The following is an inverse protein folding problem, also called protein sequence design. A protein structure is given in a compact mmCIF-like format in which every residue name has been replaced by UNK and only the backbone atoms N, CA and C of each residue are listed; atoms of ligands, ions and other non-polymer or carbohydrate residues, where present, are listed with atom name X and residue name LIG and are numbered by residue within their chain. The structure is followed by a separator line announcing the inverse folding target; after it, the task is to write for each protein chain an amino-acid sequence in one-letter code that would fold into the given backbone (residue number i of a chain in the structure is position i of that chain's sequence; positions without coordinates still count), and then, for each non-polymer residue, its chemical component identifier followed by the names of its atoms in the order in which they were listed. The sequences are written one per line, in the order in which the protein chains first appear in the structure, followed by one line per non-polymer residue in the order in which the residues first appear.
data_IF_990567023002
#
_entry.id   IF_990567023002
#
_cell.length_a   1.000
_cell.length_b   1.000
_cell.length_c   1.000
_cell.angle_alpha   90.00
_cell.angle_beta   90.00
_cell.angle_gamma   90.00
#
_symmetry.space_group_name_H-M   'P 1'
#
loop_
_entity.id
_entity.type
_entity.pdbx_description
1 polymer ?
#
# COMPACT_ATOMS: atom_id res chain seq x y z
N UNK A 1 -21.49 38.33 3.50
CA UNK A 1 -20.81 38.06 4.87
C UNK A 1 -21.11 36.62 5.41
N UNK A 2 -20.82 35.45 4.70
CA UNK A 2 -19.52 34.69 5.55
C UNK A 2 -19.61 33.54 4.70
N UNK A 3 -18.24 33.70 4.50
CA UNK A 3 -16.99 32.67 3.43
C UNK A 3 -16.76 31.58 3.97
N UNK A 4 -17.85 30.30 4.40
CA UNK A 4 -17.07 29.45 5.60
C UNK A 4 -16.00 28.82 4.27
N UNK A 5 -14.16 29.41 4.92
CA UNK A 5 -13.05 28.70 4.48
C UNK A 5 -13.03 27.52 5.12
N UNK A 6 -13.84 26.68 4.10
CA UNK A 6 -13.19 25.05 4.28
C UNK A 6 -11.74 25.33 4.20
N UNK A 7 -11.45 24.88 5.94
CA UNK A 7 -9.50 24.34 5.99
C UNK A 7 -9.50 23.02 5.15
N UNK A 8 -8.82 22.70 4.09
CA UNK A 8 -8.45 22.03 3.77
C UNK A 8 -6.71 22.18 4.23
N UNK A 9 -7.24 20.97 5.26
CA UNK A 9 -5.66 20.45 6.31
C UNK A 9 -5.37 19.80 5.08
N UNK A 10 -4.06 20.76 4.73
CA UNK A 10 -3.02 20.39 3.84
C UNK A 10 -2.13 19.31 4.47
N UNK A 11 -2.27 17.95 4.36
CA UNK A 11 -2.04 16.91 4.89
C UNK A 11 -0.43 17.49 4.13
N UNK A 12 0.73 17.27 4.56
CA UNK A 12 1.81 17.23 3.83
C UNK A 12 2.21 16.59 3.21
N UNK A 13 2.04 16.44 1.94
CA UNK A 13 2.03 15.51 0.76
C UNK A 13 3.31 14.34 1.33
N UNK A 14 3.06 13.34 1.73
CA UNK A 14 4.11 12.09 2.26
C UNK A 14 4.35 11.84 0.80
N UNK A 15 5.37 11.97 0.38
CA UNK A 15 5.46 12.23 -1.43
C UNK A 15 6.32 10.73 -1.14
N UNK A 16 5.83 9.35 -1.95
CA UNK A 16 6.37 8.60 -2.42
C UNK A 16 7.08 8.46 -4.02
N UNK A 17 7.15 9.21 -4.84
CA UNK A 17 7.45 9.08 -5.96
C UNK A 17 8.95 8.92 -6.06
N UNK A 18 9.61 9.38 -5.30
CA UNK A 18 10.98 8.73 -4.99
C UNK A 18 11.36 7.48 -4.76
N UNK A 19 10.25 6.29 -5.05
CA UNK A 19 10.51 5.09 -4.80
C UNK A 19 10.76 4.31 -6.34
N UNK A 20 10.25 5.39 -7.27
CA UNK A 20 10.06 5.19 -8.65
C UNK A 20 11.88 4.14 -8.85
N UNK A 21 12.28 3.24 -9.59
CA UNK A 21 13.14 2.55 -9.75
C UNK A 21 13.59 1.63 -8.67
N UNK A 22 13.24 1.90 -7.34
CA UNK A 22 13.40 0.81 -6.80
C UNK A 22 13.45 -0.44 -6.52
N UNK A 23 14.13 -1.58 -6.14
CA UNK A 23 14.59 -3.19 -6.04
C UNK A 23 14.26 -3.32 -5.25
N UNK A 24 12.98 -4.23 -4.63
CA UNK A 24 12.52 -4.48 -3.56
C UNK A 24 12.15 -5.98 -4.34
N UNK A 25 12.86 -7.07 -2.29
CA UNK A 25 13.10 -8.37 -2.87
C UNK A 25 11.60 -8.72 -1.80
N UNK A 26 10.94 -9.89 -2.79
CA UNK A 26 10.03 -9.90 -1.94
C UNK A 26 9.91 -11.79 -1.47
N UNK A 27 9.39 -12.32 -0.65
CA UNK A 27 9.34 -13.19 -0.47
C UNK A 27 7.83 -14.35 -1.62
N UNK A 28 8.36 -15.61 -1.52
CA UNK A 28 7.22 -16.13 -2.18
C UNK A 28 6.08 -16.71 -1.57
N UNK A 29 4.92 -16.76 -1.80
CA UNK A 29 3.87 -17.92 -1.14
C UNK A 29 4.18 -19.45 -1.26
N UNK A 30 5.45 -20.20 -2.26
CA UNK A 30 5.95 -21.23 -2.64
C UNK A 30 6.84 -20.98 -1.77
N UNK A 31 7.88 -22.72 -1.44
CA UNK A 31 9.10 -22.36 -1.04
C UNK A 31 10.25 -21.91 -2.36
N UNK A 32 9.98 -21.53 -3.63
CA UNK A 32 10.46 -20.97 -4.50
C UNK A 32 11.38 -19.75 -3.48
N UNK A 33 12.60 -19.92 -4.27
CA UNK A 33 13.53 -17.89 -3.28
C UNK A 33 13.08 -16.99 -4.20
N UNK A 34 13.13 -16.29 -2.93
CA UNK A 34 12.12 -14.94 -3.15
C UNK A 34 13.24 -14.22 -4.59
N UNK A 35 12.06 -13.29 -4.61
CA UNK A 35 12.19 -12.67 -6.05
C UNK A 35 12.47 -11.11 -6.22
N UNK A 36 13.33 -10.57 -7.07
CA UNK A 36 13.29 -8.92 -6.81
C UNK A 36 12.36 -8.00 -8.10
N UNK A 37 11.60 -7.71 -7.77
CA UNK A 37 10.99 -6.28 -8.12
C UNK A 37 10.83 -4.65 -8.61
N UNK A 38 10.68 -4.44 -9.62
CA UNK A 38 11.50 -3.04 -9.40
C UNK A 38 10.36 -2.05 -9.52
N UNK A 39 10.08 -1.11 -8.90
CA UNK A 39 9.24 -0.15 -8.59
C UNK A 39 8.88 0.63 -9.81
N UNK A 40 7.56 0.65 -10.83
CA UNK A 40 7.37 2.06 -11.89
C UNK A 40 6.94 3.02 -11.19
N UNK A 41 5.42 3.31 -11.83
CA UNK A 41 4.85 4.54 -11.98
C UNK A 41 4.03 4.51 -10.77
N UNK A 42 3.52 5.07 -9.84
CA UNK A 42 2.93 5.31 -9.15
C UNK A 42 1.84 5.57 -9.47
N UNK A 43 0.65 5.32 -9.52
CA UNK A 43 -0.65 4.72 -9.94
C UNK A 43 -1.83 5.27 -8.91
N UNK A 44 -1.52 4.76 -7.25
CA UNK A 44 -2.48 5.66 -6.58
C UNK A 44 -1.96 5.66 -5.07
N UNK A 45 -2.70 6.34 -4.80
CA UNK A 45 -2.14 6.80 -3.00
C UNK A 45 -3.52 7.11 -1.95
N UNK A 46 -3.95 6.59 -1.18
CA UNK A 46 -5.00 6.61 -0.18
C UNK A 46 -4.11 6.74 1.45
N UNK A 47 -5.03 7.33 2.11
CA UNK A 47 -4.35 7.42 3.74
C UNK A 47 -5.45 7.00 4.88
N UNK A 48 -4.93 6.34 5.91
CA UNK A 48 -6.01 6.02 6.72
C UNK A 48 -5.47 7.14 7.46
N UNK A 49 -5.57 8.27 8.36
CA UNK A 49 -5.17 9.19 9.43
C UNK A 49 -5.97 8.81 10.25
N UNK A 50 -5.57 8.88 11.40
CA UNK A 50 -5.99 9.30 12.75
C UNK A 50 -5.50 9.91 13.69
N UNK A 51 -6.57 11.07 14.48
CA UNK A 51 -5.70 11.64 15.81
C UNK A 51 -5.47 10.93 17.07
N UNK A 52 -4.65 11.12 17.99
CA UNK A 52 -4.90 10.34 18.89
C UNK A 52 -6.12 10.12 19.27
N UNK A 53 -7.12 10.43 19.81
CA UNK A 53 -8.28 9.94 20.20
C UNK A 53 -9.23 9.37 19.78
N UNK A 54 -8.61 8.98 18.17
CA UNK A 54 -9.41 7.88 17.51
C UNK A 54 -8.37 7.10 17.29
N UNK A 55 -7.00 6.83 17.53
CA UNK A 55 -6.39 5.82 17.83
C UNK A 55 -6.78 4.79 19.29
N UNK A 56 -7.01 5.80 20.35
CA UNK A 56 -6.90 5.19 21.48
C UNK A 56 -8.53 4.25 21.30
N UNK A 57 -9.71 4.59 21.10
CA UNK A 57 -10.62 4.04 20.59
C UNK A 57 -11.03 3.09 19.57
N UNK A 58 -10.06 2.95 18.41
CA UNK A 58 -9.99 2.22 17.36
C UNK A 58 -9.18 1.22 17.15
N UNK A 59 -8.91 -0.28 17.10
CA UNK A 59 -7.70 -1.12 16.66
C UNK A 59 -7.37 -0.90 15.57
N UNK A 60 -5.90 -0.20 15.94
CA UNK A 60 -4.93 -0.59 14.57
C UNK A 60 -4.08 0.43 14.12
N UNK A 61 -3.24 0.53 13.78
CA UNK A 61 -2.67 2.44 13.79
C UNK A 61 -2.89 2.96 12.46
N UNK A 62 -2.99 4.37 12.46
CA UNK A 62 -2.75 5.10 10.90
C UNK A 62 -1.74 4.10 9.81
N UNK A 63 -2.28 4.73 8.89
CA UNK A 63 -1.25 3.80 7.64
C UNK A 63 -1.49 4.40 6.19
N UNK A 64 -0.65 4.56 4.93
CA UNK A 64 -0.83 5.30 4.14
C UNK A 64 -0.84 3.62 3.12
N UNK A 65 -1.47 3.76 1.96
CA UNK A 65 -1.60 2.59 0.97
C UNK A 65 -1.25 3.53 -0.16
N UNK A 66 -0.21 3.09 -0.84
CA UNK A 66 0.32 3.20 -2.55
C UNK A 66 0.42 2.45 -3.18
N UNK A 67 0.00 2.71 -4.59
CA UNK A 67 0.00 1.26 -5.42
C UNK A 67 0.93 1.92 -6.77
N UNK A 68 1.84 1.04 -6.93
CA UNK A 68 2.63 1.16 -8.21
C UNK A 68 2.31 -0.11 -9.07
N UNK A 69 3.04 0.68 -10.56
CA UNK A 69 3.43 -0.42 -11.20
C UNK A 69 4.66 -0.88 -11.25
N UNK A 70 4.78 -2.39 -11.30
CA UNK A 70 6.00 -2.98 -11.07
C UNK A 70 6.41 -3.85 -11.85
N UNK A 71 7.52 -4.62 -12.25
CA UNK A 71 8.22 -5.46 -13.24
C UNK A 71 9.27 -6.22 -12.21
N UNK A 72 9.47 -7.83 -12.55
CA UNK A 72 10.64 -8.63 -12.64
C UNK A 72 11.69 -7.79 -12.81
N UNK A 73 12.92 -8.10 -11.93
CA UNK A 73 13.99 -7.81 -12.42
C UNK A 73 14.51 -8.56 -13.44
N UNK A 74 14.80 -9.82 -13.21
CA UNK A 74 14.89 -10.96 -13.95
C UNK A 74 14.36 -11.07 -15.60
N UNK A 75 13.02 -10.63 -15.35
CA UNK A 75 12.15 -10.38 -16.83
C UNK A 75 11.21 -9.13 -16.44
N UNK A 76 11.82 -8.77 -17.36
CA UNK A 76 11.17 -6.97 -17.46
C UNK A 76 9.98 -7.36 -18.26
N UNK A 77 9.36 -8.62 -18.59
CA UNK A 77 8.16 -8.74 -19.79
C UNK A 77 7.03 -9.44 -18.52
N UNK A 78 7.37 -9.55 -17.29
CA UNK A 78 6.76 -9.98 -16.45
C UNK A 78 6.40 -8.68 -15.84
N UNK A 79 5.25 -8.34 -15.89
CA UNK A 79 4.76 -6.91 -15.81
C UNK A 79 3.83 -7.28 -14.29
N UNK A 80 3.46 -6.25 -13.24
CA UNK A 80 2.51 -6.28 -11.91
C UNK A 80 2.13 -5.11 -11.49
N UNK A 81 1.42 -5.11 -10.38
CA UNK A 81 1.09 -4.12 -9.40
C UNK A 81 1.72 -4.64 -8.20
N UNK A 82 2.11 -3.57 -7.34
CA UNK A 82 2.94 -3.57 -6.08
C UNK A 82 2.11 -2.66 -5.25
N UNK A 83 1.71 -3.06 -4.58
CA UNK A 83 1.04 -1.93 -2.98
C UNK A 83 2.11 -2.18 -2.09
N UNK A 84 2.41 -1.00 -1.33
CA UNK A 84 3.00 -0.81 -0.21
C UNK A 84 2.28 -0.37 0.62
N UNK A 85 2.15 -1.20 2.20
CA UNK A 85 1.20 -0.56 3.08
C UNK A 85 2.58 0.09 3.95
N UNK A 86 2.15 1.06 4.45
CA UNK A 86 3.48 1.81 5.56
C UNK A 86 2.76 2.55 6.80
N UNK A 87 3.07 2.29 7.92
CA UNK A 87 2.74 3.15 9.21
C UNK A 87 2.87 4.71 8.81
N UNK A 88 2.12 5.41 9.09
CA UNK A 88 2.34 6.73 9.14
C UNK A 88 2.00 7.22 10.49
N UNK A 89 2.41 8.47 10.80
CA UNK A 89 2.23 9.31 12.21
C UNK A 89 0.97 9.26 12.23
N UNK A 90 0.39 9.17 13.49
CA UNK A 90 -0.66 10.37 14.35
C UNK A 90 -0.41 11.67 13.73
N UNK A 91 -2.09 12.08 13.30
CA UNK A 91 -2.09 13.45 13.17
C UNK A 91 -1.59 14.42 13.91
N UNK A 92 -0.80 15.18 14.14
CA UNK A 92 -0.23 16.69 14.14
C UNK A 92 1.39 16.23 15.03
N UNK A 93 1.64 14.86 14.43
CA UNK A 93 3.28 14.43 14.96
C UNK A 93 3.92 14.37 13.74
N UNK A 94 3.41 14.39 12.47
CA UNK A 94 4.32 14.25 11.58
C UNK A 94 5.90 15.00 11.74
N UNK A 95 5.41 15.95 11.89
CA UNK A 95 6.72 17.07 12.28
C UNK A 95 7.58 17.01 13.89
N UNK A 96 6.91 15.82 14.44
CA UNK A 96 8.16 15.95 15.43
C UNK A 96 8.95 15.11 15.50
N UNK A 97 9.96 14.98 16.17
CA UNK A 97 11.31 14.53 16.35
C UNK A 97 11.28 12.82 15.82
N UNK A 98 11.70 11.93 15.01
CA UNK A 98 11.72 11.05 15.03
C UNK A 98 11.99 9.88 16.28
N UNK A 99 12.26 10.18 17.53
CA UNK A 99 12.34 9.34 18.40
C UNK A 99 10.56 9.47 19.32
N UNK A 100 10.12 10.44 19.33
CA UNK A 100 8.75 10.81 19.48
C UNK A 100 7.60 9.93 18.17
N UNK A 101 8.03 10.00 17.25
CA UNK A 101 7.18 9.29 15.90
C UNK A 101 7.60 7.58 16.04
N UNK A 102 8.49 7.39 16.33
CA UNK A 102 9.01 5.86 16.83
C UNK A 102 8.33 5.33 18.17
N UNK A 103 8.22 6.04 19.12
CA UNK A 103 6.79 5.53 19.81
C UNK A 103 5.53 5.19 19.52
N UNK A 104 5.26 5.62 18.48
CA UNK A 104 4.02 5.15 18.15
C UNK A 104 4.06 3.70 17.47
N UNK A 105 5.41 3.55 16.63
CA UNK A 105 5.92 2.31 16.14
C UNK A 105 5.23 0.55 16.31
N UNK A 106 4.31 0.24 15.52
CA UNK A 106 3.73 -1.66 15.57
C UNK A 106 4.70 -1.79 14.56
N UNK A 107 5.03 -3.10 15.36
CA UNK A 107 5.71 -4.18 14.93
C UNK A 107 5.48 -4.84 13.70
N UNK A 108 4.56 -5.15 13.43
CA UNK A 108 3.29 -5.40 12.44
C UNK A 108 1.86 -5.12 12.59
N UNK A 109 1.69 -5.05 11.16
CA UNK A 109 0.11 -5.27 10.90
C UNK A 109 -0.34 -5.62 9.22
N UNK A 110 -0.25 -6.91 9.21
CA UNK A 110 -1.02 -8.06 8.12
C UNK A 110 -2.08 -7.10 7.76
N UNK A 111 -2.17 -6.63 6.39
CA UNK A 111 -3.49 -6.05 5.92
C UNK A 111 -4.36 -6.80 5.42
N UNK A 112 -5.72 -6.96 5.53
CA UNK A 112 -6.37 -8.08 4.91
C UNK A 112 -6.31 -8.23 3.59
N UNK A 113 -5.76 -7.74 2.57
CA UNK A 113 -5.54 -7.86 1.17
C UNK A 113 -4.69 -8.77 1.04
N UNK A 114 -3.19 -8.64 1.69
CA UNK A 114 -2.32 -9.81 2.05
C UNK A 114 -2.72 -10.81 2.36
N UNK A 115 -3.56 -10.90 3.34
CA UNK A 115 -3.98 -12.01 4.03
C UNK A 115 -4.87 -12.80 3.06
N UNK A 116 -6.01 -12.62 2.07
CA UNK A 116 -6.53 -13.23 1.08
C UNK A 116 -5.68 -13.40 0.04
N UNK A 117 -5.23 -12.54 -0.55
CA UNK A 117 -4.20 -12.54 -1.51
C UNK A 117 -3.12 -14.62 -1.74
N UNK A 118 -2.43 -14.23 -0.42
CA UNK A 118 -1.96 -15.44 0.17
C UNK A 118 -2.82 -16.46 0.46
N UNK A 119 -3.67 -16.62 0.98
CA UNK A 119 -4.80 -17.44 1.08
C UNK A 119 -5.04 -18.12 -0.37
N UNK A 120 -5.87 -17.33 -1.27
CA UNK A 120 -6.47 -17.46 -2.72
C UNK A 120 -5.19 -18.50 -3.74
N UNK A 121 -3.87 -17.90 -3.59
CA UNK A 121 -3.07 -18.30 -4.28
C UNK A 121 -2.57 -19.52 -3.46
N UNK A 122 -2.51 -19.99 -2.70
CA UNK A 122 -2.65 -21.28 -1.94
C UNK A 122 -3.59 -22.45 -2.15
N UNK A 123 -4.58 -21.80 -2.42
CA UNK A 123 -6.01 -22.40 -3.43
C UNK A 123 -5.94 -22.47 -4.77
N UNK A 124 -5.02 -21.64 -5.61
CA UNK A 124 -5.04 -21.77 -6.70
C UNK A 124 -6.19 -21.71 -7.90
N UNK A 125 -6.95 -20.26 -6.73
CA UNK A 125 -8.02 -19.38 -7.34
C UNK A 125 -7.68 -18.63 -8.56
N UNK A 126 -8.41 -18.93 -9.11
CA UNK A 126 -8.20 -18.67 -10.66
C UNK A 126 -9.30 -16.97 -10.88
N UNK A 127 -9.91 -16.93 -10.25
CA UNK A 127 -10.74 -15.64 -9.87
C UNK A 127 -9.93 -14.19 -9.21
N UNK A 128 -8.79 -14.59 -8.73
CA UNK A 128 -7.56 -13.30 -8.58
C UNK A 128 -6.14 -13.38 -9.32
N UNK A 129 -6.13 -12.07 -9.37
CA UNK A 129 -4.12 -12.20 -10.38
C UNK A 129 -3.42 -13.16 -9.43
N UNK A 130 -2.42 -13.79 -10.21
CA UNK A 130 -1.55 -14.27 -9.21
C UNK A 130 -0.62 -13.95 -8.27
N UNK A 131 -0.32 -14.23 -7.09
CA UNK A 131 0.61 -13.30 -6.57
C UNK A 131 1.90 -13.83 -6.64
N UNK A 132 2.58 -12.80 -7.09
CA UNK A 132 3.90 -12.29 -7.70
C UNK A 132 5.11 -12.61 -6.36
N UNK A 133 4.79 -12.02 -5.32
CA UNK A 133 5.19 -11.95 -3.68
C UNK A 133 4.92 -10.99 -2.88
N UNK A 134 5.48 -11.16 -1.37
CA UNK A 134 4.94 -9.93 -0.81
C UNK A 134 6.54 -10.18 0.73
N UNK A 135 6.22 -8.94 0.86
CA UNK A 135 7.23 -8.45 1.91
C UNK A 135 6.82 -8.16 3.09
N UNK A 136 7.57 -8.33 4.12
CA UNK A 136 7.34 -7.80 5.73
C UNK A 136 8.44 -6.84 6.21
N UNK A 137 8.53 -5.88 6.87
CA UNK A 137 9.50 -4.80 6.89
C UNK A 137 9.28 -3.85 8.27
N UNK A 138 10.64 -3.69 8.77
CA UNK A 138 10.39 -2.45 9.83
C UNK A 138 10.66 -0.80 8.76
N UNK A 139 10.59 0.04 9.12
CA UNK A 139 10.66 1.26 8.56
C UNK A 139 11.99 2.10 9.47
N UNK A 140 13.35 2.41 8.19
CA UNK A 140 14.60 2.85 8.65
C UNK A 140 14.19 4.40 10.14
N UNK A 141 15.14 4.53 10.54
CA UNK A 141 15.29 6.12 11.33
C UNK A 141 14.73 7.05 11.01
N UNK A 142 15.02 7.18 9.77
CA UNK A 142 14.95 8.51 8.95
C UNK A 142 13.31 8.38 8.66
N UNK A 143 12.69 7.52 8.39
CA UNK A 143 11.33 7.39 7.73
C UNK A 143 10.28 8.05 8.71
N UNK A 144 9.00 7.88 8.09
CA UNK A 144 7.77 8.85 8.94
C UNK A 144 7.33 8.02 10.50
N UNK A 145 7.29 6.62 10.44
CA UNK A 145 7.68 5.66 11.64
C UNK A 145 8.81 5.16 11.93
N UNK A 146 9.79 5.31 12.47
CA UNK A 146 11.35 4.95 12.87
C UNK A 146 10.83 3.13 13.94
N UNK A 147 11.19 2.53 13.17
CA UNK A 147 10.37 1.15 13.65
C UNK A 147 9.17 0.32 13.53
N UNK A 148 8.23 1.38 12.62
CA UNK A 148 6.84 0.65 12.61
C UNK A 148 6.95 -0.08 11.18
N UNK A 149 5.55 -0.87 10.87
CA UNK A 149 5.68 -1.76 9.98
C UNK A 149 5.89 -0.99 8.96
N UNK A 150 6.24 -2.16 7.73
CA UNK A 150 6.17 -1.78 6.29
C UNK A 150 5.84 -2.88 5.30
N UNK A 151 4.99 -2.98 4.62
CA UNK A 151 4.30 -4.22 4.08
C UNK A 151 4.46 -4.17 2.57
N UNK A 152 4.59 -5.07 1.60
CA UNK A 152 4.41 -5.06 0.69
C UNK A 152 3.96 -6.44 -0.45
N UNK A 153 3.06 -6.29 -1.00
CA UNK A 153 2.79 -7.44 -1.64
C UNK A 153 2.31 -6.46 -3.54
N UNK A 154 2.72 -7.80 -4.17
CA UNK A 154 3.28 -8.05 -5.82
C UNK A 154 2.05 -8.62 -6.24
N UNK A 155 1.21 -8.50 -6.94
CA UNK A 155 0.78 -9.67 -8.19
C UNK A 155 0.38 -9.06 -9.51
N UNK A 156 0.33 -10.38 -10.70
CA UNK A 156 0.32 -10.09 -11.71
C UNK A 156 -0.53 -8.78 -12.19
N UNK A 157 -0.43 -8.16 -13.75
CA UNK A 157 -0.93 -7.58 -14.15
C UNK A 157 -2.08 -8.09 -15.02
N UNK A 158 -3.50 -8.02 -15.02
CA UNK A 158 -3.85 -8.89 -15.94
C UNK A 158 -4.14 -7.82 -17.23
N UNK A 159 -4.86 -8.86 -17.91
CA UNK A 159 -5.19 -7.93 -19.42
C UNK A 159 -6.44 -7.39 -18.84
N UNK A 160 -6.97 -5.64 -19.79
CA UNK A 160 -8.26 -5.18 -19.66
C UNK A 160 -7.50 -4.42 -19.12
N UNK A 161 -8.73 -3.08 -18.52
CA UNK A 161 -8.91 -1.79 -18.04
C UNK A 161 -9.19 -1.91 -16.60
N UNK A 162 -8.86 -1.01 -15.38
CA UNK A 162 -9.26 -1.01 -14.35
C UNK A 162 -11.03 -0.79 -14.26
N UNK A 163 -11.45 -1.11 -13.76
CA UNK A 163 -13.20 -0.65 -13.95
C UNK A 163 -13.53 0.10 -12.58
N UNK A 164 -13.71 1.31 -12.65
CA UNK A 164 -14.45 2.48 -11.76
C UNK A 164 -15.49 1.83 -11.45
N UNK A 165 -15.60 1.57 -9.83
CA UNK A 165 -17.30 1.18 -9.28
C UNK A 165 -18.31 1.86 -9.66
N UNK A 166 -17.84 3.07 -9.52
CA UNK A 166 -19.27 4.22 -9.95
C UNK A 166 -19.38 4.30 -11.30
N UNK A 167 -18.44 4.28 -11.97
CA UNK A 167 -18.65 4.55 -13.73
C UNK A 167 -19.31 3.17 -14.13
N UNK A 168 -18.58 2.08 -13.52
CA UNK A 168 -19.81 0.71 -13.89
C UNK A 168 -20.65 0.62 -13.79
N UNK A 169 -21.21 0.40 -12.73
CA UNK A 169 -22.73 0.45 -12.24
C UNK A 169 -23.50 1.40 -12.72
N UNK A 170 -23.24 2.56 -13.47
CA UNK A 170 -23.66 3.68 -14.03
C UNK A 170 -24.27 3.17 -15.27
N UNK A 171 -23.42 2.04 -16.02
CA UNK A 171 -23.65 1.99 -17.43
C UNK A 171 -24.69 1.14 -17.54
N UNK A 172 -25.50 1.04 -18.70
CA UNK A 172 -26.51 0.47 -19.34
C UNK A 172 -26.02 -1.62 -18.95
N UNK A 173 -27.19 -2.02 -19.02
CA UNK A 173 -26.90 -3.74 -18.83
C UNK A 173 -26.14 -4.14 -19.75
N UNK A 174 -26.40 -3.97 -21.08
CA UNK A 174 -25.41 -4.74 -22.46
C UNK A 174 -24.24 -4.93 -22.14
N UNK A 175 -23.63 -2.97 -21.94
CA UNK A 175 -22.29 -2.93 -21.37
C UNK A 175 -21.77 -4.03 -20.09
N UNK A 176 -22.12 -4.20 -19.27
CA UNK A 176 -22.23 -5.00 -18.06
C UNK A 176 -22.09 -6.32 -18.21
N UNK A 177 -22.77 -7.16 -19.21
CA UNK A 177 -22.87 -8.53 -19.67
C UNK A 177 -21.89 -9.19 -20.15
#
# INVERSE_FOLDING_TARGET
MSRSRGFVVTIPSINFDHLGGTEIKLDQPSLSPPRTFVIGEKISEDYQTMTQEEYERQPGPPFAVIKFSCHSLLDPTQQGFMRIYMQIPLDGTLSSVPEVRAQQAVSQCTHTELKALVSLDRENCMAVPKLLGYGEGLQGVEEFVPGGYINYVAWERVPGEPVDYYTFWKRDFEYRQ
#
